data_IF_336005330879
#
_entry.id   IF_336005330879
#
_cell.length_a   1.000
_cell.length_b   1.000
_cell.length_c   1.000
_cell.angle_alpha   90.00
_cell.angle_beta   90.00
_cell.angle_gamma   90.00
#
_symmetry.space_group_name_H-M   'P 1'
#
loop_
_entity.id
_entity.type
_entity.pdbx_description
1 polymer ?
#
# COMPACT_ATOMS: atom_id res chain seq x y z
N UNK A 1 -78.45 23.85 -40.66
CA UNK A 1 -77.46 22.47 -39.94
C UNK A 1 -76.20 23.18 -39.48
N UNK A 2 -76.10 23.03 -38.30
CA UNK A 2 -74.86 23.85 -37.36
C UNK A 2 -73.81 22.57 -38.00
N UNK A 3 -72.44 22.78 -38.53
CA UNK A 3 -71.77 22.22 -38.69
C UNK A 3 -70.95 21.52 -38.29
N UNK A 4 -70.88 20.17 -38.21
CA UNK A 4 -70.04 19.21 -37.02
C UNK A 4 -68.33 20.30 -36.85
N UNK A 5 -67.82 20.56 -35.69
CA UNK A 5 -66.17 20.72 -35.98
C UNK A 5 -65.47 19.68 -36.56
N UNK A 6 -64.40 19.99 -36.66
CA UNK A 6 -63.18 19.04 -37.38
C UNK A 6 -62.77 18.37 -36.05
N UNK A 7 -62.82 17.03 -35.98
CA UNK A 7 -62.69 15.78 -34.83
C UNK A 7 -64.11 15.92 -34.28
N UNK A 8 -64.80 16.10 -34.43
CA UNK A 8 -66.17 15.63 -33.75
C UNK A 8 -66.75 14.76 -34.54
N UNK A 9 -67.31 14.27 -33.64
CA UNK A 9 -68.81 13.04 -34.53
C UNK A 9 -69.93 13.84 -34.32
N UNK A 10 -71.03 13.84 -34.70
CA UNK A 10 -72.71 14.55 -34.26
C UNK A 10 -72.99 12.97 -33.77
N UNK A 11 -73.90 12.80 -32.64
CA UNK A 11 -74.79 11.92 -32.23
C UNK A 11 -76.16 12.19 -31.59
N UNK A 12 -76.87 12.05 -32.70
CA UNK A 12 -78.69 12.49 -32.30
C UNK A 12 -78.85 11.61 -31.45
N UNK A 13 -79.02 12.06 -30.09
CA UNK A 13 -79.54 11.44 -29.44
C UNK A 13 -81.26 10.97 -28.84
N UNK A 14 -81.87 10.66 -29.82
CA UNK A 14 -83.65 10.30 -30.69
C UNK A 14 -84.52 10.39 -29.60
N UNK A 15 -84.36 10.92 -28.83
CA UNK A 15 -85.45 11.57 -27.44
C UNK A 15 -85.51 13.00 -27.47
N UNK A 16 -84.49 13.75 -27.27
CA UNK A 16 -84.22 15.12 -27.15
C UNK A 16 -83.72 15.90 -28.26
N UNK A 17 -84.20 16.72 -29.09
CA UNK A 17 -83.96 17.50 -30.08
C UNK A 17 -82.32 18.32 -29.56
N UNK A 18 -81.89 17.68 -28.97
CA UNK A 18 -79.98 17.84 -28.26
C UNK A 18 -79.20 17.24 -28.96
N UNK A 19 -78.49 18.10 -29.94
CA UNK A 19 -76.87 18.32 -30.99
C UNK A 19 -76.00 17.94 -29.24
N UNK A 20 -75.35 16.59 -29.42
CA UNK A 20 -74.29 15.87 -28.87
C UNK A 20 -73.30 15.79 -30.03
N UNK A 21 -72.28 16.86 -29.56
CA UNK A 21 -70.81 16.31 -30.75
C UNK A 21 -70.05 16.07 -29.66
N UNK A 22 -69.36 14.41 -30.21
CA UNK A 22 -68.36 14.11 -29.63
C UNK A 22 -67.35 13.37 -30.45
N UNK A 23 -65.88 13.92 -29.59
CA UNK A 23 -64.49 14.00 -30.05
C UNK A 23 -64.60 12.67 -31.11
N UNK A 24 -63.69 12.72 -32.18
CA UNK A 24 -63.25 11.58 -32.30
C UNK A 24 -61.56 11.33 -32.24
N UNK A 25 -61.23 9.98 -31.44
CA UNK A 25 -59.97 9.62 -30.92
C UNK A 25 -59.18 9.22 -32.71
N UNK A 26 -58.36 10.48 -32.82
CA UNK A 26 -57.59 10.68 -33.85
C UNK A 26 -55.83 11.52 -33.50
N UNK A 27 -55.36 12.16 -34.29
CA UNK A 27 -53.69 12.25 -34.10
C UNK A 27 -54.13 13.74 -33.38
N UNK A 28 -55.22 14.54 -33.71
CA UNK A 28 -55.06 15.74 -33.03
C UNK A 28 -55.57 15.75 -31.82
N UNK A 29 -56.46 14.75 -31.46
CA UNK A 29 -57.16 14.56 -30.01
C UNK A 29 -56.24 13.94 -28.77
N UNK A 30 -55.40 12.63 -29.64
CA UNK A 30 -54.37 11.87 -29.06
C UNK A 30 -53.06 13.06 -28.59
N UNK A 31 -52.16 12.49 -27.25
CA UNK A 31 -51.22 13.47 -27.02
C UNK A 31 -50.29 12.07 -26.32
N UNK A 32 -49.18 12.28 -26.35
CA UNK A 32 -47.85 11.12 -25.71
C UNK A 32 -47.03 11.91 -24.80
N UNK A 33 -47.30 11.23 -23.51
CA UNK A 33 -46.05 11.67 -22.18
C UNK A 33 -44.87 10.95 -21.99
N UNK A 34 -43.89 12.13 -22.68
CA UNK A 34 -42.70 11.27 -22.46
C UNK A 34 -41.69 11.63 -20.98
N UNK A 35 -40.06 10.79 -20.88
CA UNK A 35 -39.60 10.99 -19.79
C UNK A 35 -38.79 10.48 -19.89
N UNK A 36 -37.66 10.70 -18.94
CA UNK A 36 -36.44 9.94 -18.74
C UNK A 36 -36.02 9.14 -17.64
N UNK A 37 -35.25 8.36 -17.58
CA UNK A 37 -35.11 7.71 -16.41
C UNK A 37 -33.52 7.35 -16.72
N UNK A 38 -33.03 7.71 -15.16
CA UNK A 38 -31.44 7.91 -14.95
C UNK A 38 -31.02 7.07 -13.80
N UNK A 39 -30.04 6.19 -14.00
CA UNK A 39 -29.46 5.28 -12.96
C UNK A 39 -28.15 6.05 -12.91
N UNK A 40 -28.14 5.59 -11.31
CA UNK A 40 -26.53 6.41 -10.87
C UNK A 40 -26.16 5.25 -9.87
N UNK A 41 -25.61 3.93 -10.24
CA UNK A 41 -25.36 2.51 -9.86
C UNK A 41 -24.32 2.07 -10.71
N UNK A 42 -23.32 2.53 -10.73
CA UNK A 42 -21.82 1.84 -11.45
C UNK A 42 -21.64 1.34 -12.78
N UNK A 43 -22.76 1.67 -13.49
CA UNK A 43 -23.34 0.93 -15.01
C UNK A 43 -23.88 -0.31 -14.26
N UNK A 44 -24.28 -0.35 -13.47
CA UNK A 44 -24.78 -1.96 -13.18
C UNK A 44 -23.98 -2.85 -13.05
N UNK A 45 -22.70 -2.31 -12.60
CA UNK A 45 -22.10 -3.69 -12.42
C UNK A 45 -22.03 -4.68 -11.07
N UNK A 46 -22.33 -4.30 -10.14
CA UNK A 46 -23.24 -4.97 -8.88
C UNK A 46 -24.84 -5.60 -9.66
N UNK A 47 -25.08 -5.44 -10.70
CA UNK A 47 -26.67 -6.12 -10.88
C UNK A 47 -27.37 -5.68 -10.19
N UNK A 48 -27.48 -4.83 -9.70
CA UNK A 48 -28.80 -4.07 -8.72
C UNK A 48 -30.25 -3.21 -9.13
N UNK A 49 -30.03 -3.27 -10.76
CA UNK A 49 -30.92 -2.98 -11.24
C UNK A 49 -32.60 -3.92 -11.29
N UNK A 50 -33.46 -4.00 -11.10
CA UNK A 50 -34.56 -4.19 -11.33
C UNK A 50 -34.64 -4.31 -12.59
N UNK A 51 -35.39 -6.26 -13.15
CA UNK A 51 -35.22 -6.93 -14.32
C UNK A 51 -36.80 -5.76 -14.46
N UNK A 52 -37.75 -5.48 -13.94
CA UNK A 52 -38.89 -4.52 -14.20
C UNK A 52 -38.30 -3.44 -13.34
N UNK A 53 -40.05 -2.12 -14.08
CA UNK A 53 -39.69 -0.81 -13.25
C UNK A 53 -41.09 -0.38 -13.31
N UNK A 54 -41.59 0.13 -12.52
CA UNK A 54 -43.18 0.37 -12.65
C UNK A 54 -43.46 1.57 -12.45
N UNK A 55 -44.09 2.25 -13.22
CA UNK A 55 -44.71 4.06 -13.59
C UNK A 55 -46.03 3.95 -14.08
N UNK A 56 -46.58 4.31 -12.58
CA UNK A 56 -48.06 4.76 -12.76
C UNK A 56 -48.08 6.17 -13.51
N UNK A 57 -49.06 6.11 -14.08
CA UNK A 57 -49.53 7.75 -15.20
C UNK A 57 -51.20 7.80 -14.77
N UNK A 58 -50.99 9.42 -14.21
CA UNK A 58 -52.31 10.14 -13.93
C UNK A 58 -52.78 10.84 -14.71
N UNK A 59 -54.02 11.04 -15.08
CA UNK A 59 -54.77 11.79 -15.90
C UNK A 59 -55.55 12.71 -15.01
N UNK A 60 -55.78 13.85 -14.68
CA UNK A 60 -56.12 14.61 -13.94
C UNK A 60 -56.06 14.42 -12.27
N UNK A 61 -54.97 13.52 -12.05
CA UNK A 61 -54.71 12.75 -10.66
C UNK A 61 -55.76 11.71 -10.19
N UNK A 62 -56.13 10.85 -11.39
CA UNK A 62 -56.82 9.73 -11.18
C UNK A 62 -55.94 8.63 -12.18
N UNK A 63 -55.52 7.39 -11.31
CA UNK A 63 -54.71 6.52 -12.31
C UNK A 63 -55.44 5.81 -13.23
N UNK A 64 -54.24 5.49 -13.92
CA UNK A 64 -55.26 5.39 -15.09
C UNK A 64 -54.34 3.46 -14.86
N UNK A 65 -55.03 2.67 -15.12
CA UNK A 65 -55.53 1.43 -14.86
C UNK A 65 -54.78 0.83 -16.57
N UNK A 66 -54.09 -0.75 -16.66
CA UNK A 66 -53.96 -1.52 -17.85
C UNK A 66 -52.87 -0.74 -18.85
N UNK A 67 -52.16 0.70 -18.22
CA UNK A 67 -51.50 1.41 -18.73
C UNK A 67 -49.95 1.03 -18.91
N UNK A 68 -49.26 0.51 -19.73
CA UNK A 68 -47.68 0.54 -19.72
C UNK A 68 -47.23 1.56 -20.66
N UNK A 69 -45.72 2.01 -20.40
CA UNK A 69 -44.87 2.81 -21.26
C UNK A 69 -44.45 1.86 -22.10
N UNK A 70 -43.44 2.28 -23.07
CA UNK A 70 -43.14 2.37 -24.09
C UNK A 70 -41.62 2.52 -23.78
N UNK A 71 -40.44 1.65 -23.63
CA UNK A 71 -39.33 1.98 -23.10
C UNK A 71 -38.25 1.60 -24.30
N UNK A 72 -37.26 2.66 -24.34
CA UNK A 72 -36.12 2.57 -24.94
C UNK A 72 -35.03 2.79 -24.28
N UNK A 73 -34.09 1.50 -24.01
CA UNK A 73 -33.17 1.75 -23.05
C UNK A 73 -31.60 1.84 -23.74
N UNK A 74 -30.71 2.56 -22.81
CA UNK A 74 -29.01 3.10 -23.56
C UNK A 74 -28.70 3.31 -22.67
N UNK A 75 -27.65 2.10 -21.81
CA UNK A 75 -26.88 1.99 -20.57
C UNK A 75 -27.22 2.67 -19.58
N UNK A 76 -27.03 3.56 -18.88
CA UNK A 76 -27.86 4.38 -17.48
C UNK A 76 -28.44 5.47 -18.15
N UNK A 77 -29.67 5.70 -18.88
CA UNK A 77 -30.23 6.42 -19.45
C UNK A 77 -31.07 5.99 -20.70
N UNK A 78 -32.70 5.46 -19.72
CA UNK A 78 -34.05 5.44 -20.43
C UNK A 78 -34.61 6.34 -20.30
N UNK A 79 -35.35 6.09 -21.70
CA UNK A 79 -36.37 6.98 -21.90
C UNK A 79 -37.97 6.37 -22.17
N UNK A 80 -39.04 6.68 -21.25
CA UNK A 80 -40.54 6.03 -21.64
C UNK A 80 -41.32 6.90 -22.35
N UNK A 81 -42.17 6.40 -23.02
CA UNK A 81 -43.58 7.13 -23.58
C UNK A 81 -44.44 6.31 -23.37
N UNK A 82 -45.83 6.85 -22.77
CA UNK A 82 -47.23 6.74 -22.37
C UNK A 82 -47.58 7.28 -23.86
N UNK A 83 -48.32 6.37 -24.60
CA UNK A 83 -48.47 6.92 -26.03
C UNK A 83 -50.47 7.00 -26.52
N UNK A 84 -50.49 7.48 -27.44
CA UNK A 84 -51.95 7.52 -27.86
C UNK A 84 -52.80 7.69 -26.49
N UNK A 85 -52.36 9.00 -25.58
CA UNK A 85 -53.47 9.20 -24.72
C UNK A 85 -54.63 10.37 -25.02
N UNK A 86 -55.57 10.50 -24.35
CA UNK A 86 -56.51 11.93 -24.51
C UNK A 86 -55.29 12.96 -24.68
N UNK A 87 -56.19 13.66 -25.07
CA UNK A 87 -55.45 15.11 -24.84
C UNK A 87 -56.67 15.78 -24.45
N UNK A 88 -58.08 15.65 -24.69
CA UNK A 88 -58.72 16.33 -23.88
C UNK A 88 -59.90 15.36 -23.46
N UNK A 89 -60.28 16.09 -22.42
CA UNK A 89 -62.10 15.23 -22.00
C UNK A 89 -63.08 15.07 -22.61
N UNK A 90 -64.03 14.24 -22.09
CA UNK A 90 -65.20 14.15 -23.38
C UNK A 90 -65.36 15.37 -23.20
N UNK A 91 -65.51 16.49 -22.46
CA UNK A 91 -65.97 17.95 -22.26
C UNK A 91 -65.40 18.92 -22.57
N UNK A 92 -64.01 18.46 -23.38
CA UNK A 92 -63.11 19.22 -24.26
C UNK A 92 -61.99 20.11 -23.30
N UNK A 93 -61.81 19.75 -22.01
CA UNK A 93 -60.53 20.49 -21.29
C UNK A 93 -59.27 19.74 -21.69
N UNK A 94 -58.56 20.44 -21.34
CA UNK A 94 -57.13 19.73 -21.48
C UNK A 94 -56.64 18.83 -20.46
N UNK A 95 -56.27 17.57 -20.28
CA UNK A 95 -55.83 16.48 -19.50
C UNK A 95 -54.43 16.81 -19.26
N UNK A 96 -54.47 17.26 -17.14
CA UNK A 96 -52.95 17.06 -17.06
C UNK A 96 -52.48 15.47 -16.62
N UNK A 97 -51.24 15.42 -17.48
CA UNK A 97 -50.79 14.20 -16.91
C UNK A 97 -49.58 14.49 -16.17
N UNK A 98 -49.82 13.33 -15.04
CA UNK A 98 -48.69 13.29 -14.00
C UNK A 98 -48.32 11.75 -14.21
N UNK A 99 -46.89 11.62 -13.84
CA UNK A 99 -46.54 10.42 -13.61
C UNK A 99 -45.39 10.17 -12.47
N UNK A 100 -45.81 8.90 -11.94
CA UNK A 100 -45.03 8.68 -10.60
C UNK A 100 -44.44 6.91 -10.86
N UNK A 101 -43.05 7.20 -10.19
CA UNK A 101 -42.20 5.81 -10.23
C UNK A 101 -42.95 5.14 -8.78
N UNK A 102 -42.64 4.31 -8.98
CA UNK A 102 -42.37 3.19 -7.48
C UNK A 102 -41.20 2.78 -7.64
N UNK A 103 -40.31 3.56 -6.52
CA UNK A 103 -39.08 3.38 -6.54
C UNK A 103 -38.68 1.71 -6.09
N UNK A 104 -37.42 1.51 -6.67
CA UNK A 104 -36.90 -0.05 -6.54
C UNK A 104 -35.90 -0.32 -5.21
N UNK A 105 -36.41 -1.00 -4.80
CA UNK A 105 -35.83 -1.50 -3.27
C UNK A 105 -34.17 -1.40 -3.70
N UNK A 106 -33.93 -0.74 -2.88
CA UNK A 106 -32.16 -0.73 -2.95
C UNK A 106 -31.59 0.78 -3.83
N UNK A 107 -32.49 1.64 -3.73
CA UNK A 107 -32.62 2.59 -4.30
C UNK A 107 -33.18 4.02 -3.68
N UNK A 108 -32.18 5.32 -3.98
CA UNK A 108 -32.86 6.17 -3.44
C UNK A 108 -33.28 6.93 -4.53
N UNK A 109 -34.13 7.88 -4.77
CA UNK A 109 -35.14 8.84 -5.95
C UNK A 109 -34.94 10.22 -5.54
N UNK A 110 -34.39 10.76 -7.19
CA UNK A 110 -34.60 12.31 -7.14
C UNK A 110 -35.78 12.43 -8.39
N UNK A 111 -36.35 13.50 -8.15
CA UNK A 111 -37.64 13.48 -9.16
C UNK A 111 -37.50 15.30 -9.65
N UNK A 112 -37.13 15.54 -11.16
CA UNK A 112 -38.00 16.94 -11.76
C UNK A 112 -38.46 17.33 -11.28
N UNK A 113 -38.53 18.99 -11.37
CA UNK A 113 -39.46 19.69 -11.40
C UNK A 113 -40.95 20.07 -11.95
N UNK A 114 -40.45 18.84 -13.13
CA UNK A 114 -41.96 18.81 -14.58
C UNK A 114 -42.30 17.48 -14.10
N UNK A 115 -41.94 16.40 -13.08
CA UNK A 115 -42.12 15.19 -12.97
C UNK A 115 -41.60 14.33 -13.71
N UNK A 116 -40.77 14.60 -14.47
CA UNK A 116 -40.55 14.07 -16.00
C UNK A 116 -39.28 12.93 -15.72
N UNK A 117 -38.39 13.65 -15.00
CA UNK A 117 -36.75 13.08 -14.94
C UNK A 117 -36.97 12.19 -13.50
N UNK A 118 -36.82 10.79 -13.71
CA UNK A 118 -36.65 9.91 -12.46
C UNK A 118 -34.99 9.55 -12.45
N UNK A 119 -34.50 9.91 -11.70
CA UNK A 119 -33.19 9.29 -10.89
C UNK A 119 -32.77 8.59 -9.79
N UNK A 120 -32.64 7.49 -10.17
CA UNK A 120 -32.17 6.42 -9.32
C UNK A 120 -30.86 6.49 -8.59
N UNK A 121 -30.46 6.52 -7.47
CA UNK A 121 -29.27 6.07 -6.99
C UNK A 121 -29.32 4.88 -5.99
N UNK A 122 -28.30 4.24 -6.37
CA UNK A 122 -28.13 2.88 -5.30
C UNK A 122 -27.64 3.25 -4.39
N UNK A 123 -28.40 2.43 -3.33
CA UNK A 123 -27.48 2.23 -1.87
C UNK A 123 -26.49 1.72 -1.68
N UNK A 124 -25.54 2.32 -0.82
CA UNK A 124 -24.18 1.33 -0.45
C UNK A 124 -24.45 0.00 -0.18
N UNK A 125 -24.03 -1.01 -0.24
CA UNK A 125 -24.19 -2.10 0.34
C UNK A 125 -22.88 -3.44 -0.03
N UNK A 126 -23.19 -4.33 0.16
CA UNK A 126 -21.99 -5.75 -0.10
C UNK A 126 -21.81 -6.40 -1.46
N UNK A 127 -22.93 -5.50 -2.36
CA UNK A 127 -23.11 -5.97 -3.53
C UNK A 127 -22.05 -4.16 -4.35
N UNK A 128 -22.21 -3.07 -3.80
CA UNK A 128 -21.00 -2.06 -4.77
C UNK A 128 -20.38 -2.01 -3.46
N UNK A 129 -19.95 -2.77 -2.16
CA UNK A 129 -18.79 -2.29 -1.70
C UNK A 129 -17.69 -3.46 -1.14
N UNK A 130 -16.87 -3.56 -0.72
CA UNK A 130 -16.29 -4.56 -0.45
C UNK A 130 -15.11 -4.14 0.95
N UNK A 131 -14.91 -5.14 1.70
CA UNK A 131 -13.88 -4.93 3.21
C UNK A 131 -12.80 -5.59 2.73
N UNK A 132 -11.83 -4.42 3.34
CA UNK A 132 -10.01 -5.65 2.48
C UNK A 132 -10.06 -5.60 3.87
N UNK A 133 -9.47 -6.83 3.59
CA UNK A 133 -8.58 -7.33 5.11
C UNK A 133 -7.30 -8.08 5.38
N UNK A 134 -6.49 -8.10 6.40
CA UNK A 134 -5.44 -9.38 6.38
C UNK A 134 -4.96 -9.45 7.60
N UNK A 135 -3.61 -10.00 7.77
CA UNK A 135 -3.01 -10.78 9.30
C UNK A 135 -1.95 -10.52 8.99
N UNK A 136 -1.00 -10.44 9.64
CA UNK A 136 0.35 -10.01 9.62
C UNK A 136 1.10 -11.59 10.68
N UNK A 137 1.76 -12.44 9.86
CA UNK A 137 2.98 -13.46 10.49
C UNK A 137 4.24 -13.15 10.57
N UNK A 138 4.79 -13.34 11.87
CA UNK A 138 6.57 -13.36 11.61
C UNK A 138 7.21 -14.95 11.75
N UNK A 139 7.62 -15.16 10.63
CA UNK A 139 8.73 -16.29 10.14
C UNK A 139 9.89 -15.91 10.66
N UNK A 140 10.63 -17.56 11.22
CA UNK A 140 11.88 -17.61 11.69
C UNK A 140 12.32 -16.70 13.24
N UNK A 141 11.02 -16.09 13.51
CA UNK A 141 11.40 -15.99 14.67
C UNK A 141 11.60 -16.47 16.07
N UNK A 142 12.51 -16.28 16.85
CA UNK A 142 13.23 -17.36 17.73
C UNK A 142 12.90 -16.21 19.61
N UNK A 143 12.02 -15.29 19.28
CA UNK A 143 11.63 -15.09 20.51
C UNK A 143 12.09 -13.11 21.04
N UNK A 144 12.82 -12.81 20.20
CA UNK A 144 13.07 -11.49 20.41
C UNK A 144 12.24 -10.49 20.51
N UNK A 145 12.59 -9.07 20.20
CA UNK A 145 11.63 -8.41 20.28
C UNK A 145 10.72 -8.06 18.64
N UNK A 146 9.78 -7.73 18.75
CA UNK A 146 9.41 -7.56 17.40
C UNK A 146 9.31 -5.89 17.28
N UNK A 147 9.18 -5.48 16.00
CA UNK A 147 8.91 -3.79 16.00
C UNK A 147 7.64 -3.66 16.69
N UNK A 148 7.69 -2.40 17.36
CA UNK A 148 6.70 -1.90 17.83
C UNK A 148 5.30 -1.89 17.57
N UNK A 149 5.38 -1.35 15.98
CA UNK A 149 4.44 -1.47 14.64
C UNK A 149 4.72 -1.36 13.17
N UNK A 150 3.86 -2.05 12.41
CA UNK A 150 4.29 -1.66 10.83
C UNK A 150 3.01 -1.16 10.32
N UNK A 151 3.62 -0.25 9.08
CA UNK A 151 2.34 0.04 8.44
C UNK A 151 2.13 -0.61 7.60
N UNK A 152 0.77 -0.57 7.04
CA UNK A 152 0.27 -1.27 5.81
C UNK A 152 -0.66 -0.26 5.00
N UNK A 153 -0.26 -0.19 3.95
CA UNK A 153 -0.86 0.88 2.74
C UNK A 153 -1.89 0.09 2.27
N UNK A 154 -2.99 0.75 1.82
CA UNK A 154 -4.09 0.18 1.08
C UNK A 154 -4.25 0.59 -0.54
N UNK A 155 -3.68 0.24 -1.53
CA UNK A 155 -3.58 0.81 -3.03
C UNK A 155 -4.93 0.36 -3.99
N UNK A 156 -5.54 1.32 -4.57
CA UNK A 156 -6.90 1.22 -5.56
C UNK A 156 -5.93 1.75 -6.72
N UNK A 157 -6.37 0.44 -7.61
CA UNK A 157 -5.71 0.66 -9.20
C UNK A 157 -4.13 1.55 -8.99
N UNK A 158 -3.77 0.80 -8.33
CA UNK A 158 -1.74 0.86 -7.74
C UNK A 158 -1.48 2.50 -7.46
N UNK A 159 -2.56 2.88 -6.78
CA UNK A 159 -2.66 4.30 -6.07
C UNK A 159 -2.42 4.47 -4.71
N UNK A 160 -1.96 4.75 -4.07
CA UNK A 160 -2.25 4.69 -2.34
C UNK A 160 -3.33 5.74 -2.04
N UNK A 161 -4.46 4.75 -1.46
CA UNK A 161 -5.65 5.30 -1.12
C UNK A 161 -5.84 5.39 0.15
N UNK A 162 -5.58 4.55 1.27
CA UNK A 162 -5.14 4.96 3.29
C UNK A 162 -4.37 3.61 3.59
N UNK A 163 -3.94 3.79 4.58
CA UNK A 163 -2.82 3.54 5.23
C UNK A 163 -3.33 3.15 6.75
N UNK A 164 -3.13 2.02 7.16
CA UNK A 164 -3.08 1.07 8.58
C UNK A 164 -1.63 1.04 9.45
N UNK A 165 -2.00 1.47 10.62
CA UNK A 165 -0.71 1.02 11.81
C UNK A 165 -0.96 -0.26 12.52
N UNK A 166 -0.33 -1.26 12.65
CA UNK A 166 -0.70 -2.67 12.65
C UNK A 166 0.41 -3.26 13.88
N UNK A 167 -0.16 -3.48 15.17
CA UNK A 167 0.89 -3.75 16.34
C UNK A 167 0.12 -4.74 17.26
N UNK A 168 0.84 -5.12 18.53
CA UNK A 168 -0.03 -6.61 18.94
C UNK A 168 -1.28 -6.12 19.66
N UNK A 169 -1.35 -4.58 19.80
CA UNK A 169 -2.70 -4.30 20.07
C UNK A 169 -4.08 -4.70 19.53
N UNK A 170 -3.78 -4.59 18.01
CA UNK A 170 -4.49 -4.92 17.04
C UNK A 170 -4.51 -6.47 16.92
N UNK A 171 -3.67 -7.19 17.20
CA UNK A 171 -3.45 -8.43 17.25
C UNK A 171 -2.89 -8.91 16.13
N UNK A 172 -2.05 -8.10 15.47
CA UNK A 172 -1.65 -8.32 14.51
C UNK A 172 -2.64 -8.32 12.89
N UNK A 173 -3.54 -7.51 13.02
CA UNK A 173 -4.47 -7.54 11.70
C UNK A 173 -4.63 -5.84 11.36
N UNK A 174 -5.28 -6.06 9.80
CA UNK A 174 -5.73 -4.99 9.56
C UNK A 174 -7.40 -4.73 8.37
N UNK A 175 -8.20 -3.99 8.78
CA UNK A 175 -9.19 -4.04 7.87
C UNK A 175 -10.02 -2.24 7.46
N UNK A 176 -9.74 -2.64 6.01
CA UNK A 176 -10.19 -1.61 4.98
C UNK A 176 -12.03 -1.46 4.93
N UNK A 177 -13.15 -0.83 5.59
CA UNK A 177 -14.43 -1.18 5.46
C UNK A 177 -14.75 0.14 4.17
N UNK A 178 -16.06 -0.25 3.73
CA UNK A 178 -17.10 -0.01 2.77
C UNK A 178 -16.44 0.88 1.95
N UNK A 179 -15.17 0.06 1.08
CA UNK A 179 -14.61 0.30 -0.24
C UNK A 179 -15.42 0.34 -1.27
N UNK A 180 -15.33 1.09 -2.51
CA UNK A 180 -15.97 0.98 -3.30
C UNK A 180 -15.60 -0.36 -4.66
N UNK A 181 -16.45 -1.20 -4.96
CA UNK A 181 -15.93 -2.33 -5.68
C UNK A 181 -15.81 -2.33 -7.11
N UNK A 182 -16.45 -0.83 -7.96
CA UNK A 182 -16.78 -0.18 -8.94
C UNK A 182 -16.20 1.23 -9.07
N UNK A 183 -15.69 2.13 -10.25
CA UNK A 183 -15.57 3.10 -10.80
C UNK A 183 -17.22 3.58 -10.87
N UNK A 184 -17.33 4.64 -11.27
CA UNK A 184 -18.39 5.28 -11.61
C UNK A 184 -18.98 4.85 -12.79
N UNK A 185 -18.40 4.25 -14.26
CA UNK A 185 -17.70 3.65 -15.42
C UNK A 185 -18.79 2.30 -15.18
N UNK A 186 -18.59 1.67 -13.90
CA UNK A 186 -18.67 0.07 -13.74
C UNK A 186 -17.49 -0.71 -13.84
N UNK A 187 -16.29 0.28 -14.03
CA UNK A 187 -14.90 -0.91 -14.04
C UNK A 187 -14.66 -1.17 -12.80
N UNK A 188 -14.30 -2.82 -12.38
CA UNK A 188 -13.69 -2.92 -11.22
C UNK A 188 -12.33 -2.17 -10.68
N UNK A 189 -12.52 -1.86 -9.34
CA UNK A 189 -11.54 -1.21 -9.00
C UNK A 189 -10.63 -2.54 -7.85
N UNK A 190 -9.23 -2.51 -8.39
CA UNK A 190 -8.56 -3.53 -8.16
C UNK A 190 -7.84 -2.53 -6.37
N UNK A 191 -8.04 -3.70 -5.32
CA UNK A 191 -7.43 -3.59 -3.59
C UNK A 191 -6.37 -4.31 -3.88
N UNK A 192 -4.95 -3.68 -3.49
CA UNK A 192 -3.51 -4.28 -3.13
C UNK A 192 -3.08 -3.84 -1.88
N UNK A 193 -2.39 -4.49 -1.23
CA UNK A 193 -1.62 -4.10 0.12
C UNK A 193 -0.65 -4.01 -0.17
N UNK A 194 0.70 -2.62 0.40
CA UNK A 194 2.23 -2.88 0.78
C UNK A 194 2.24 -2.66 2.09
N UNK A 195 3.47 -2.97 2.75
CA UNK A 195 4.11 -3.33 3.58
C UNK A 195 5.48 -2.14 3.61
N UNK A 196 5.34 -0.96 4.66
CA UNK A 196 6.65 -0.26 4.58
C UNK A 196 7.71 -1.07 4.67
N UNK A 197 8.78 -1.15 4.14
CA UNK A 197 10.44 -2.17 4.91
C UNK A 197 10.20 -2.19 5.76
N UNK A 198 10.85 -3.51 6.74
CA UNK A 198 11.43 -3.20 8.09
C UNK A 198 12.93 -3.97 7.81
N UNK A 199 14.22 -2.68 8.27
CA UNK A 199 15.19 -3.33 8.38
C UNK A 199 15.59 -4.93 9.20
N UNK A 200 16.34 -6.22 8.54
CA UNK A 200 16.24 -6.80 8.90
C UNK A 200 15.58 -8.51 8.69
N UNK A 201 14.47 -7.62 7.48
CA UNK A 201 13.26 -8.56 7.38
C UNK A 201 13.09 -8.74 5.63
N UNK A 202 12.69 -9.79 5.33
CA UNK A 202 12.01 -10.05 3.93
C UNK A 202 10.52 -9.88 4.04
N UNK A 203 10.00 -9.27 3.20
CA UNK A 203 8.32 -9.74 3.62
C UNK A 203 8.14 -9.97 2.28
N UNK A 204 6.52 -10.23 2.25
CA UNK A 204 5.87 -11.33 1.02
C UNK A 204 4.61 -11.13 1.62
N UNK A 205 3.53 -10.65 0.21
CA UNK A 205 2.39 -10.74 0.73
C UNK A 205 1.76 -11.57 -0.41
N UNK A 206 0.34 -12.35 0.17
CA UNK A 206 0.02 -13.16 -0.35
C UNK A 206 -1.61 -12.86 -0.15
N UNK A 207 -2.56 -13.66 -0.83
CA UNK A 207 -3.83 -13.35 -0.56
C UNK A 207 -4.50 -11.99 -1.71
N UNK A 208 -5.54 -11.50 -1.74
CA UNK A 208 -6.49 -10.82 -2.38
C UNK A 208 -7.43 -9.93 -1.74
N UNK A 209 -8.31 -9.11 -2.29
CA UNK A 209 -9.09 -8.10 -1.31
C UNK A 209 -10.73 -8.81 -0.99
N UNK A 210 -10.84 -10.17 -1.95
CA UNK A 210 -11.93 -10.63 -1.66
C UNK A 210 -12.06 -12.12 -0.32
N UNK A 211 -10.51 -12.74 -0.54
CA UNK A 211 -10.68 -13.72 0.64
C UNK A 211 -9.53 -13.03 1.58
N UNK A 212 -9.04 -11.79 1.81
CA UNK A 212 -8.38 -11.27 2.45
C UNK A 212 -6.83 -11.39 1.92
N UNK A 213 -5.77 -10.59 2.30
CA UNK A 213 -4.46 -10.50 2.65
C UNK A 213 -3.59 -11.47 3.26
N UNK A 214 -2.44 -12.45 3.54
CA UNK A 214 -1.46 -12.62 4.69
C UNK A 214 -0.23 -11.76 4.09
N UNK A 215 0.40 -10.80 4.83
CA UNK A 215 1.53 -10.35 4.94
C UNK A 215 2.45 -11.21 5.76
N UNK A 216 3.32 -11.53 5.51
CA UNK A 216 4.52 -12.70 6.00
C UNK A 216 5.89 -11.84 6.12
N UNK A 217 6.34 -11.83 7.00
CA UNK A 217 7.87 -11.08 7.45
C UNK A 217 8.97 -12.39 8.07
N UNK A 218 9.87 -12.53 7.33
CA UNK A 218 10.84 -13.67 7.21
C UNK A 218 12.21 -12.75 8.25
N UNK A 219 12.61 -12.70 9.41
CA UNK A 219 13.64 -12.36 9.88
C UNK A 219 14.75 -13.17 9.12
N UNK A 220 15.60 -11.78 8.67
CA UNK A 220 16.88 -12.85 8.10
C UNK A 220 18.34 -12.32 8.76
N UNK A 221 18.18 -10.87 9.64
CA UNK A 221 18.87 -9.76 10.23
C UNK A 221 19.77 -9.12 9.38
N UNK A 222 19.26 -9.55 8.38
CA UNK A 222 20.33 -8.48 7.11
C UNK A 222 19.85 -7.68 5.87
N UNK A 223 19.73 -6.69 5.57
CA UNK A 223 19.31 -5.96 4.30
C UNK A 223 20.29 -6.65 3.20
N UNK A 224 19.52 -6.92 1.96
CA UNK A 224 19.79 -7.12 0.77
C UNK A 224 20.76 -6.26 -0.40
N UNK A 225 20.63 -5.25 0.34
CA UNK A 225 21.33 -3.92 -0.20
C UNK A 225 22.55 -3.50 0.25
N UNK A 226 22.85 -4.31 1.96
CA UNK A 226 23.78 -4.31 2.67
C UNK A 226 25.15 -5.25 2.80
N UNK A 227 26.17 -4.67 3.26
CA UNK A 227 27.29 -5.76 3.40
C UNK A 227 27.03 -6.79 4.60
N UNK A 228 27.09 -7.26 4.89
CA UNK A 228 27.31 -7.93 6.62
C UNK A 228 28.25 -7.44 7.63
N UNK A 229 27.83 -7.42 8.65
CA UNK A 229 29.08 -6.99 9.74
C UNK A 229 30.51 -7.83 9.73
N UNK A 230 31.30 -7.35 10.25
CA UNK A 230 32.92 -8.38 10.50
C UNK A 230 33.40 -7.67 11.36
N UNK A 231 33.97 -8.33 12.79
CA UNK A 231 34.27 -7.98 13.26
C UNK A 231 35.15 -8.31 13.84
N UNK A 232 36.48 -7.32 14.13
CA UNK A 232 38.35 -8.21 14.07
C UNK A 232 38.59 -7.47 15.33
N UNK A 233 38.76 -8.81 16.30
CA UNK A 233 39.31 -8.21 17.47
C UNK A 233 40.62 -8.44 17.60
N UNK A 234 41.69 -7.45 18.30
CA UNK A 234 43.16 -8.01 18.67
C UNK A 234 43.36 -7.52 19.80
N UNK A 235 44.16 -8.39 20.24
CA UNK A 235 44.88 -8.86 21.35
C UNK A 235 46.23 -8.19 21.68
N UNK A 236 46.43 -7.32 22.98
CA UNK A 236 47.70 -6.32 23.19
C UNK A 236 48.09 -7.12 24.74
N UNK A 237 49.09 -7.24 24.68
CA UNK A 237 49.99 -7.48 26.30
C UNK A 237 51.11 -6.57 26.45
N UNK A 238 50.41 -5.74 27.71
CA UNK A 238 51.55 -5.20 27.91
C UNK A 238 51.90 -5.68 29.33
N UNK A 239 53.11 -6.62 29.35
CA UNK A 239 53.60 -7.43 30.56
C UNK A 239 55.28 -7.39 30.37
N UNK A 240 55.61 -6.64 29.74
CA UNK A 240 57.13 -6.23 29.41
C UNK A 240 58.11 -7.99 28.90
N UNK A 241 57.33 -8.12 27.72
CA UNK A 241 57.60 -8.87 26.83
C UNK A 241 57.75 -10.62 27.69
N UNK A 242 56.59 -10.53 28.31
CA UNK A 242 56.30 -12.00 28.74
C UNK A 242 57.32 -12.02 29.89
N UNK A 243 57.85 -11.23 30.81
CA UNK A 243 59.08 -11.52 31.60
C UNK A 243 59.18 -12.74 32.79
N UNK A 244 57.27 -12.34 33.55
CA UNK A 244 57.66 -13.61 34.31
C UNK A 244 56.76 -14.84 34.10
N UNK A 245 57.08 -14.78 32.73
CA UNK A 245 56.43 -16.50 32.11
C UNK A 245 55.03 -16.79 32.29
N UNK A 246 54.22 -15.67 33.07
CA UNK A 246 52.52 -16.10 33.10
C UNK A 246 51.91 -15.50 32.20
N UNK A 247 52.03 -15.36 30.99
CA UNK A 247 51.02 -15.14 29.84
C UNK A 247 50.45 -16.38 29.60
N UNK A 248 49.27 -16.52 29.68
CA UNK A 248 48.60 -17.71 29.23
C UNK A 248 48.72 -18.31 27.67
N UNK A 249 48.18 -19.42 27.52
CA UNK A 249 48.79 -20.11 25.76
C UNK A 249 47.50 -19.29 24.87
N UNK A 250 45.98 -19.04 25.99
CA UNK A 250 45.13 -18.60 25.05
C UNK A 250 44.28 -17.94 25.58
N UNK A 251 43.64 -17.11 25.33
CA UNK A 251 42.40 -16.49 25.98
C UNK A 251 41.04 -16.93 25.26
N UNK A 252 39.85 -16.76 25.64
CA UNK A 252 38.56 -16.75 25.65
C UNK A 252 37.99 -15.36 25.58
N UNK A 253 37.69 -15.25 24.45
CA UNK A 253 36.40 -13.66 24.36
C UNK A 253 35.25 -14.02 23.63
N UNK A 254 34.34 -13.43 24.01
CA UNK A 254 32.51 -13.63 24.09
C UNK A 254 32.52 -12.37 23.27
N UNK A 255 31.89 -12.52 21.72
CA UNK A 255 31.31 -11.23 21.24
C UNK A 255 29.78 -11.44 21.91
N UNK A 256 29.42 -10.12 22.17
CA UNK A 256 28.08 -9.79 22.54
C UNK A 256 27.23 -8.81 21.70
N UNK A 257 26.33 -9.29 21.60
CA UNK A 257 25.22 -8.43 20.48
C UNK A 257 24.17 -7.71 21.72
N UNK A 258 23.73 -6.76 21.59
CA UNK A 258 22.87 -6.33 22.70
C UNK A 258 22.74 -6.50 23.96
N UNK A 259 24.38 -6.47 24.50
CA UNK A 259 24.78 -6.92 26.08
C UNK A 259 24.81 -7.78 25.89
N UNK A 260 24.25 -9.22 25.11
CA UNK A 260 24.14 -10.95 25.55
C UNK A 260 24.95 -11.45 24.52
N UNK A 261 25.63 -12.66 25.04
CA UNK A 261 26.70 -13.65 24.61
C UNK A 261 26.18 -14.10 23.27
N UNK A 262 26.51 -13.90 22.36
CA UNK A 262 26.52 -14.58 21.16
C UNK A 262 27.29 -16.11 20.50
N UNK A 263 28.50 -15.53 20.51
CA UNK A 263 29.29 -16.88 20.16
C UNK A 263 30.45 -16.19 21.12
N UNK A 264 31.73 -17.02 21.05
CA UNK A 264 32.94 -17.10 21.92
C UNK A 264 34.33 -17.79 20.86
N UNK A 265 35.25 -16.63 21.02
CA UNK A 265 36.30 -16.95 20.15
C UNK A 265 37.37 -17.43 20.98
N UNK A 266 38.16 -18.50 20.56
CA UNK A 266 39.57 -18.48 21.37
C UNK A 266 40.70 -18.50 20.68
N UNK A 267 41.70 -17.11 21.37
CA UNK A 267 42.81 -16.53 20.54
C UNK A 267 43.86 -16.67 21.11
N UNK A 268 45.08 -17.13 20.42
CA UNK A 268 46.13 -17.68 20.38
C UNK A 268 47.34 -16.60 19.91
N UNK A 269 48.43 -17.18 20.61
CA UNK A 269 49.77 -16.68 19.74
C UNK A 269 50.07 -16.91 18.39
N UNK A 270 49.40 -18.53 17.97
CA UNK A 270 49.40 -18.88 16.44
C UNK A 270 48.67 -17.71 15.65
N UNK A 271 47.44 -17.70 15.97
CA UNK A 271 46.83 -16.48 15.09
C UNK A 271 46.98 -15.16 15.61
N UNK A 272 48.63 -15.54 15.82
CA UNK A 272 48.53 -13.71 15.79
C UNK A 272 48.25 -12.67 16.91
N UNK A 273 47.64 -13.11 18.09
CA UNK A 273 46.53 -12.70 19.19
C UNK A 273 45.68 -12.09 18.51
N UNK A 274 44.99 -12.62 17.10
CA UNK A 274 43.77 -11.91 16.46
C UNK A 274 42.32 -12.85 16.20
N UNK A 275 41.50 -12.47 15.81
CA UNK A 275 40.22 -12.82 15.47
C UNK A 275 39.01 -12.10 15.03
N UNK A 276 39.00 -12.52 13.60
CA UNK A 276 37.98 -12.23 12.90
C UNK A 276 36.33 -13.06 13.32
N UNK A 277 35.20 -12.28 13.87
CA UNK A 277 34.22 -12.60 13.56
C UNK A 277 33.01 -12.14 12.21
N UNK A 278 32.55 -12.97 11.30
CA UNK A 278 32.22 -12.60 10.17
C UNK A 278 31.16 -13.06 9.85
N UNK A 279 30.05 -12.66 8.92
CA UNK A 279 28.77 -12.57 8.51
C UNK A 279 27.73 -12.85 9.71
N UNK A 280 28.17 -11.37 10.67
CA UNK A 280 27.18 -11.10 11.60
C UNK A 280 26.08 -10.58 10.89
N UNK A 281 24.62 -10.81 12.09
CA UNK A 281 23.37 -10.11 11.76
C UNK A 281 23.73 -8.48 11.68
N UNK A 282 23.29 -7.74 11.05
CA UNK A 282 23.49 -5.97 11.23
C UNK A 282 21.83 -5.38 12.48
N UNK A 283 20.67 -6.41 11.83
CA UNK A 283 20.05 -5.62 12.29
C UNK A 283 18.85 -6.97 13.47
N UNK A 284 18.68 -6.36 14.40
CA UNK A 284 17.51 -7.92 15.68
C UNK A 284 16.61 -7.58 14.97
N UNK A 285 15.68 -8.39 15.84
CA UNK A 285 14.51 -8.59 15.47
C UNK A 285 13.71 -7.82 15.36
N UNK A 286 13.87 -6.23 16.05
CA UNK A 286 13.30 -5.10 16.16
C UNK A 286 13.13 -4.22 15.24
N UNK A 287 14.45 -5.06 14.38
CA UNK A 287 14.31 -4.06 13.58
C UNK A 287 15.85 -2.91 13.44
N UNK A 288 16.40 -2.92 14.59
CA UNK A 288 17.37 -2.17 15.34
C UNK A 288 18.67 -2.20 14.80
N UNK A 289 19.59 -1.75 14.63
CA UNK A 289 20.98 -1.86 14.32
C UNK A 289 21.54 -2.40 15.65
N UNK A 290 22.19 -3.82 15.24
CA UNK A 290 22.63 -4.35 16.82
C UNK A 290 24.26 -3.57 17.38
N UNK A 291 24.06 -3.25 18.73
CA UNK A 291 25.06 -3.17 19.16
C UNK A 291 26.55 -3.99 19.36
N UNK A 292 27.32 -4.67 19.14
CA UNK A 292 28.21 -5.03 19.08
C UNK A 292 29.15 -4.91 19.94
N UNK A 293 29.86 -5.69 20.79
CA UNK A 293 30.90 -5.55 21.51
C UNK A 293 31.44 -6.91 22.40
N UNK A 294 33.17 -7.01 22.92
CA UNK A 294 33.45 -8.18 23.21
C UNK A 294 33.63 -8.07 25.05
N UNK A 295 33.83 -9.17 25.54
CA UNK A 295 34.29 -9.67 26.47
C UNK A 295 35.17 -10.42 26.84
N UNK A 296 36.45 -10.75 27.73
CA UNK A 296 37.27 -11.68 28.04
C UNK A 296 37.33 -12.53 29.21
N UNK A 297 37.01 -13.84 29.22
CA UNK A 297 37.02 -14.66 30.43
C UNK A 297 38.13 -13.77 31.06
N UNK A 298 38.26 -13.62 32.35
CA UNK A 298 39.12 -13.53 33.61
C UNK A 298 40.30 -14.24 33.46
N UNK A 299 41.77 -12.93 33.29
CA UNK A 299 42.89 -14.34 33.27
C UNK A 299 44.05 -13.83 34.24
N UNK A 300 43.45 -15.04 34.95
CA UNK A 300 44.79 -14.53 36.56
C UNK A 300 45.80 -13.95 36.03
N UNK A 301 46.46 -13.03 37.09
CA UNK A 301 47.49 -12.28 37.49
C UNK A 301 47.16 -10.82 36.08
N UNK A 302 46.66 -10.55 35.26
CA UNK A 302 46.14 -8.99 34.46
C UNK A 302 45.27 -8.42 35.01
N UNK A 303 45.29 -7.33 34.14
CA UNK A 303 44.16 -6.48 34.51
C UNK A 303 43.62 -6.01 32.93
N UNK A 304 42.62 -6.47 32.62
CA UNK A 304 42.11 -6.32 31.09
C UNK A 304 41.49 -5.00 31.34
N UNK A 305 41.34 -4.50 29.84
CA UNK A 305 41.13 -3.14 29.49
C UNK A 305 40.26 -3.03 28.14
N UNK A 306 39.25 -2.80 27.86
CA UNK A 306 38.34 -3.09 26.38
C UNK A 306 38.55 -2.00 25.42
N UNK A 307 39.18 -1.36 24.88
CA UNK A 307 38.86 -0.16 23.85
C UNK A 307 38.30 -0.92 22.39
N UNK A 308 36.72 -0.53 22.01
CA UNK A 308 36.61 -1.06 21.23
C UNK A 308 36.16 -2.88 20.93
N UNK A 309 36.91 -3.22 19.94
CA UNK A 309 37.07 -4.50 19.81
C UNK A 309 38.84 -4.71 19.89
N UNK A 310 40.00 -3.74 20.63
CA UNK A 310 40.77 -4.32 21.50
C UNK A 310 41.48 -4.02 22.54
N UNK A 311 41.66 -5.47 23.15
CA UNK A 311 42.11 -5.76 24.30
C UNK A 311 42.80 -6.06 25.00
N UNK A 312 43.36 -5.41 25.87
CA UNK A 312 44.77 -5.11 26.76
C UNK A 312 44.47 -5.37 27.46
N UNK A 313 45.71 -6.80 28.38
CA UNK A 313 46.00 -7.09 29.59
C UNK A 313 47.33 -6.50 30.06
N UNK A 314 47.03 -5.79 31.07
CA UNK A 314 48.19 -5.43 31.80
C UNK A 314 48.65 -6.31 32.74
N UNK A 315 50.36 -6.52 32.78
CA UNK A 315 50.62 -7.43 34.15
C UNK A 315 52.29 -6.06 34.31
N UNK A 316 51.74 -6.27 35.32
CA UNK A 316 52.89 -4.84 36.13
C UNK A 316 54.11 -5.97 37.18
N UNK A 317 55.27 -6.56 36.28
CA UNK A 317 56.27 -7.22 36.70
C UNK A 317 56.91 -6.69 38.40
N UNK A 318 56.99 -8.18 38.74
CA UNK A 318 57.83 -7.64 40.54
C UNK A 318 58.78 -6.92 40.15
N UNK A 319 59.16 -6.00 40.73
CA UNK A 319 60.73 -5.54 40.65
C UNK A 319 61.63 -6.40 40.66
N UNK A 320 62.61 -6.39 39.65
CA UNK A 320 63.62 -7.28 39.68
C UNK A 320 64.52 -7.57 41.16
N UNK A 321 64.70 -8.52 42.20
CA UNK A 321 65.92 -8.59 43.44
C UNK A 321 66.82 -7.63 43.13
N UNK A 322 66.76 -6.47 43.66
CA UNK A 322 68.24 -5.82 43.63
C UNK A 322 69.61 -6.88 43.39
N UNK A 323 70.47 -6.44 42.56
CA UNK A 323 71.78 -7.67 42.62
C UNK A 323 72.71 -7.47 43.77
N UNK A 324 72.71 -7.80 45.04
CA UNK A 324 73.76 -7.65 46.21
C UNK A 324 74.91 -7.00 45.00
N UNK A 325 75.30 -6.02 45.79
CA UNK A 325 76.57 -5.13 45.11
C UNK A 325 77.42 -6.69 45.25
N UNK A 326 78.31 -6.86 44.34
CA UNK A 326 79.53 -7.21 44.98
C UNK A 326 80.68 -6.83 45.42
N UNK A 327 80.97 -6.83 45.88
CA UNK A 327 82.21 -6.52 47.04
C UNK A 327 83.36 -6.85 46.31
N UNK A 328 84.20 -5.17 45.73
CA UNK A 328 85.33 -5.03 45.81
C UNK A 328 86.40 -5.72 44.72
N UNK A 329 86.71 -5.49 43.76
CA UNK A 329 88.01 -5.95 43.64
C UNK A 329 88.16 -5.75 41.96
N UNK A 330 89.18 -4.33 41.69
CA UNK A 330 89.50 -3.42 40.82
C UNK A 330 90.87 -4.49 40.07
N UNK A 331 91.12 -3.94 38.65
CA UNK A 331 90.93 -4.19 37.43
C UNK A 331 92.14 -4.51 36.59
N UNK A 332 91.57 -5.35 35.55
CA UNK A 332 92.52 -5.61 34.68
C UNK A 332 91.95 -5.11 32.62
N UNK A 333 93.01 -4.29 32.31
CA UNK A 333 93.12 -4.05 31.26
C UNK A 333 92.18 -4.02 29.66
N UNK A 334 91.63 -3.32 29.40
CA UNK A 334 91.56 -2.72 28.09
C UNK A 334 91.92 -3.83 26.82
N UNK A 335 91.09 -4.19 26.33
CA UNK A 335 91.19 -4.46 24.76
C UNK A 335 89.62 -3.48 23.53
N UNK A 336 90.62 -2.52 23.08
CA UNK A 336 90.09 -1.90 21.85
C UNK A 336 89.04 -2.21 21.01
N UNK A 337 88.28 -0.99 20.62
CA UNK A 337 86.88 -0.74 19.78
C UNK A 337 87.30 -1.20 18.14
N UNK A 338 85.97 -1.86 17.71
CA UNK A 338 85.50 -1.65 16.38
C UNK A 338 84.21 -1.11 16.35
N UNK A 339 83.63 0.19 16.22
CA UNK A 339 82.46 0.51 15.67
C UNK A 339 81.99 -0.45 14.28
N UNK A 340 80.45 -0.60 14.12
CA UNK A 340 79.58 -1.30 13.46
C UNK A 340 78.34 -0.43 13.69
N UNK A 341 77.99 -0.02 12.49
CA UNK A 341 77.26 1.01 11.93
C UNK A 341 75.68 0.90 12.29
N UNK A 342 75.21 1.91 12.35
CA UNK A 342 73.86 1.61 12.40
C UNK A 342 73.09 1.54 10.87
N UNK A 343 71.94 0.95 11.49
CA UNK A 343 70.72 0.52 10.61
C UNK A 343 69.47 1.17 10.64
N UNK A 344 68.87 2.41 9.56
CA UNK A 344 67.89 2.87 10.06
C UNK A 344 66.95 2.05 9.21
N UNK A 345 65.36 2.89 10.07
CA UNK A 345 64.40 1.59 10.27
C UNK A 345 63.71 1.62 8.49
N UNK A 346 63.29 0.36 7.82
CA UNK A 346 62.66 -0.01 7.14
C UNK A 346 60.79 0.33 7.01
N UNK A 347 60.69 1.14 6.46
CA UNK A 347 59.30 1.25 5.72
C UNK A 347 58.79 0.09 5.34
N UNK A 348 57.10 -0.42 5.11
CA UNK A 348 56.94 -0.93 4.35
C UNK A 348 56.39 -0.10 3.04
N UNK A 349 56.56 -1.05 1.65
CA UNK A 349 56.19 -0.14 0.56
C UNK A 349 54.59 -0.08 0.79
N UNK A 350 54.16 1.34 0.15
CA UNK A 350 53.25 0.51 -0.40
C UNK A 350 52.58 0.74 -2.00
N UNK A 351 52.40 -0.71 -2.05
CA UNK A 351 52.08 -1.05 -3.01
C UNK A 351 50.79 -0.10 -4.09
N UNK A 352 50.85 1.22 -5.20
CA UNK A 352 49.75 1.72 -5.76
C UNK A 352 49.67 1.10 -7.05
N UNK A 353 48.51 0.14 -7.54
CA UNK A 353 48.16 0.09 -9.09
C UNK A 353 46.91 0.88 -9.17
N UNK A 354 47.30 2.16 -9.47
CA UNK A 354 46.03 2.55 -10.54
C UNK A 354 46.39 2.50 -12.12
N UNK A 355 45.09 1.80 -12.51
CA UNK A 355 44.73 2.69 -13.71
C UNK A 355 43.63 2.31 -14.31
N UNK A 356 42.62 2.30 -14.35
CA UNK A 356 41.36 1.94 -15.20
C UNK A 356 41.34 3.06 -16.38
N UNK A 357 41.20 1.72 -17.59
CA UNK A 357 39.82 2.35 -18.78
C UNK A 357 40.33 3.51 -20.05
N UNK A 358 40.31 3.03 -21.07
CA UNK A 358 39.19 3.89 -21.24
C UNK A 358 38.11 3.14 -22.47
N UNK A 359 36.42 2.83 -22.68
CA UNK A 359 35.45 2.72 -22.67
C UNK A 359 35.86 2.30 -24.79
N UNK A 360 35.84 0.92 -25.22
CA UNK A 360 34.98 0.74 -26.64
C UNK A 360 33.82 0.92 -26.90
N UNK A 361 33.73 1.84 -28.04
CA UNK A 361 32.37 2.51 -28.69
C UNK A 361 31.62 1.00 -29.17
N UNK A 362 30.58 1.05 -29.54
CA UNK A 362 29.25 0.09 -29.59
C UNK A 362 29.30 0.15 -31.27
N UNK A 363 28.87 -1.57 -31.94
CA UNK A 363 28.42 -1.52 -33.21
C UNK A 363 26.96 -1.61 -33.16
N UNK A 364 26.15 -1.16 -34.36
CA UNK A 364 24.82 -1.19 -34.19
C UNK A 364 24.21 -2.48 -34.90
N UNK A 365 23.37 -3.62 -34.06
CA UNK A 365 22.73 -4.65 -34.58
C UNK A 365 21.29 -3.84 -35.65
N UNK A 366 21.10 -4.30 -36.72
CA UNK A 366 19.99 -4.01 -37.80
C UNK A 366 18.98 -4.98 -36.89
N UNK A 367 17.89 -4.07 -36.47
CA UNK A 367 16.48 -4.73 -37.05
C UNK A 367 15.50 -4.09 -38.23
N UNK A 368 15.58 -4.70 -39.55
CA UNK A 368 14.21 -4.00 -40.08
C UNK A 368 12.55 -4.25 -39.55
N UNK A 369 12.14 -3.02 -40.37
CA UNK A 369 10.91 -3.05 -40.40
C UNK A 369 10.08 -4.49 -40.98
N UNK A 370 8.42 -4.53 -41.11
CA UNK A 370 7.60 -2.48 -41.26
C UNK A 370 6.50 -2.29 -40.50
N UNK A 371 5.09 -1.48 -40.31
CA UNK A 371 5.56 -0.65 -41.48
C UNK A 371 3.86 -0.28 -42.10
N UNK A 372 3.16 0.10 -41.15
CA UNK A 372 1.82 0.63 -41.82
C UNK A 372 0.76 1.55 -40.86
N UNK A 373 0.56 2.88 -40.49
CA UNK A 373 0.23 3.61 -41.75
C UNK A 373 -1.74 3.78 -41.47
N UNK A 374 -2.27 4.84 -40.80
CA UNK A 374 -3.03 5.61 -41.24
C UNK A 374 -3.67 6.83 -40.15
N UNK A 375 -3.54 7.75 -40.81
CA UNK A 375 -4.46 9.53 -39.92
C UNK A 375 -5.53 9.55 -40.40
N UNK A 376 -6.41 9.68 -39.76
CA UNK A 376 -8.09 10.56 -39.77
C UNK A 376 -8.48 11.07 -38.67
N UNK A 377 -8.88 12.52 -38.84
CA UNK A 377 -9.35 13.36 -37.79
C UNK A 377 -10.80 13.34 -37.44
N UNK A 378 -11.07 13.20 -36.51
CA UNK A 378 -12.21 13.31 -35.92
C UNK A 378 -12.55 14.74 -35.41
N UNK A 379 -13.72 15.41 -36.26
CA UNK A 379 -14.34 16.56 -35.85
C UNK A 379 -15.74 16.75 -34.89
N UNK A 380 -15.77 17.42 -33.90
CA UNK A 380 -17.31 17.68 -33.14
C UNK A 380 -17.56 16.79 -32.44
N UNK A 381 -18.11 17.44 -31.39
CA UNK A 381 -19.02 18.39 -30.53
C UNK A 381 -19.22 19.10 -29.81
N UNK A 382 -18.64 19.86 -29.20
CA UNK A 382 -18.65 20.94 -27.85
C UNK A 382 -20.00 20.61 -27.23
N UNK A 383 -20.53 20.01 -25.92
CA UNK A 383 -21.31 19.90 -25.35
C UNK A 383 -20.50 20.28 -23.77
N UNK A 384 -20.87 21.74 -23.04
CA UNK A 384 -20.25 22.12 -22.11
C UNK A 384 -20.90 21.68 -21.13
N UNK A 385 -20.53 20.99 -20.33
CA UNK A 385 -21.44 20.19 -19.53
C UNK A 385 -20.48 20.96 -18.20
N UNK A 386 -20.94 21.86 -17.86
CA UNK A 386 -20.84 22.59 -16.37
C UNK A 386 -21.15 21.79 -15.58
N UNK A 387 -20.16 20.52 -14.92
CA UNK A 387 -20.20 20.00 -13.62
C UNK A 387 -19.06 19.95 -12.83
N UNK A 388 -19.22 19.90 -11.68
CA UNK A 388 -18.22 20.11 -11.14
C UNK A 388 -16.81 19.52 -11.28
N UNK A 389 -15.69 19.80 -11.05
CA UNK A 389 -14.68 18.87 -10.54
C UNK A 389 -14.71 18.27 -8.94
N UNK A 390 -15.23 17.55 -9.11
CA UNK A 390 -15.38 16.71 -7.50
C UNK A 390 -13.46 15.94 -7.61
N UNK A 391 -12.81 17.14 -6.56
CA UNK A 391 -11.78 16.47 -6.27
C UNK A 391 -12.09 15.21 -5.14
N UNK A 392 -11.23 13.90 -5.44
CA UNK A 392 -11.23 12.94 -4.48
C UNK A 392 -11.07 13.91 -3.20
N UNK A 393 -12.22 13.96 -2.34
CA UNK A 393 -12.19 14.29 -0.96
C UNK A 393 -13.03 13.61 0.36
N UNK A 394 -11.86 12.21 0.24
CA UNK A 394 -12.38 11.49 0.84
C UNK A 394 -12.67 11.93 2.21
N UNK A 395 -13.47 12.22 2.97
CA UNK A 395 -13.71 12.89 3.91
C UNK A 395 -14.33 11.81 5.09
N UNK A 396 -13.41 11.58 5.47
CA UNK A 396 -13.49 10.11 6.82
C UNK A 396 -14.31 10.96 8.31
N UNK A 397 -15.58 10.49 7.80
CA UNK A 397 -16.69 10.36 8.81
C UNK A 397 -16.23 10.06 10.25
N UNK A 398 -15.34 10.90 11.41
CA UNK A 398 -15.41 10.78 12.03
C UNK A 398 -16.27 10.59 13.11
N UNK A 399 -16.93 9.63 13.47
CA UNK A 399 -18.18 9.50 14.71
C UNK A 399 -17.47 9.60 15.45
N UNK A 400 -17.66 10.68 16.54
CA UNK A 400 -17.76 11.50 17.71
C UNK A 400 -18.64 9.91 18.57
N UNK A 401 -18.14 9.40 19.51
CA UNK A 401 -18.63 8.64 20.63
C UNK A 401 -19.09 9.41 21.83
N UNK A 402 -20.38 9.38 21.75
CA UNK A 402 -20.70 10.47 23.58
C UNK A 402 -21.91 9.30 23.93
N UNK A 403 -21.78 8.97 25.44
CA UNK A 403 -22.85 8.05 25.97
C UNK A 403 -22.42 7.07 26.07
N UNK A 404 -22.00 6.12 27.24
CA UNK A 404 -22.02 5.91 28.38
C UNK A 404 -21.26 6.35 29.15
#
# INVERSE_FOLDING_TARGET
MESVPDGYVRTDSGESNDLVNKLIDDAKTLTTVNGTKIWVDYSNAGNTRPDDLVLNLYADGAKQENITPVWEKDGNVWSYSFEKLKRYTDDGQEITYTVEEVIPEGYEQEVSQDGRIFTNTVIESDLTQITVQGTKTWLDYDGGELPESITIRLLADSEEMDQAVVDESTGWSFEFKDLPRFMENGTPIIYEVEEDSINGYESHIDGDAENGFEVVNRYTGKNPEEDPVNILVTKIWEDADNQDNIRPGSILVSLLADGKAVTEATITAENLWTYEFTELERYNTAGKEIEYSVNEADVVGYSTVIDGFTITNNHTPAAAPIPDEPAGGEPAAAATAVLGEAFAPVQPEVGVLGEALPPEEGVLGESKGPGTGDSAPIAGWSFLIMGAILTLGITAKKRKKEEE
#
